data_IF_690365168227
#
_entry.id   IF_690365168227
#
_cell.length_a   1.000
_cell.length_b   1.000
_cell.length_c   1.000
_cell.angle_alpha   90.00
_cell.angle_beta   90.00
_cell.angle_gamma   90.00
#
_symmetry.space_group_name_H-M   'P 1'
#
loop_
_entity.id
_entity.type
_entity.pdbx_description
1 polymer ?
#
# COMPACT_ATOMS: atom_id res chain seq x y z
N UNK A 1 -23.37 9.89 -10.58
CA UNK A 1 -22.21 9.29 -11.48
C UNK A 1 -21.08 9.05 -10.52
N UNK A 2 -20.89 7.96 -10.62
CA UNK A 2 -19.07 7.76 -9.52
C UNK A 2 -17.90 7.22 -10.49
N UNK A 3 -17.95 7.92 -11.39
CA UNK A 3 -16.64 7.47 -12.50
C UNK A 3 -15.55 7.36 -12.20
N UNK A 4 -14.77 7.96 -10.62
CA UNK A 4 -14.00 6.99 -9.56
C UNK A 4 -14.17 5.62 -9.74
N UNK A 5 -13.05 5.01 -10.05
CA UNK A 5 -12.82 3.72 -9.75
C UNK A 5 -11.45 3.25 -9.27
N UNK A 6 -11.08 3.00 -8.00
CA UNK A 6 -10.12 2.82 -7.26
C UNK A 6 -8.73 1.80 -7.84
N UNK A 7 -9.93 0.77 -8.78
CA UNK A 7 -8.75 -0.17 -9.32
C UNK A 7 -7.78 0.21 -10.55
N UNK A 8 -8.06 1.39 -11.35
CA UNK A 8 -7.16 2.27 -12.05
C UNK A 8 -5.99 2.69 -11.75
N UNK A 9 -6.21 2.97 -10.06
CA UNK A 9 -4.98 3.66 -9.54
C UNK A 9 -4.02 2.82 -8.40
N UNK A 10 -4.58 1.73 -8.48
CA UNK A 10 -4.91 0.84 -6.69
C UNK A 10 -3.00 0.32 -7.26
N UNK A 11 -2.59 0.74 -5.91
CA UNK A 11 -0.62 0.69 -5.76
C UNK A 11 0.43 1.57 -6.20
N UNK A 12 -0.44 2.79 -6.71
CA UNK A 12 0.14 4.09 -7.03
C UNK A 12 1.21 4.61 -5.63
N UNK A 13 1.60 5.70 -6.69
CA UNK A 13 2.83 5.94 -5.31
C UNK A 13 2.05 6.42 -4.33
N UNK A 14 0.91 7.06 -4.48
CA UNK A 14 0.07 8.02 -3.30
C UNK A 14 -0.66 7.26 -2.37
N UNK A 15 -0.77 6.02 -2.84
CA UNK A 15 -0.99 4.82 -2.15
C UNK A 15 -0.12 3.99 -1.41
N UNK A 16 0.87 3.96 -1.50
CA UNK A 16 2.34 3.24 -1.36
C UNK A 16 2.03 4.74 0.32
N UNK A 17 2.31 6.18 -0.07
CA UNK A 17 2.41 6.98 0.73
C UNK A 17 1.24 6.69 2.35
N UNK A 18 -0.16 6.58 1.67
CA UNK A 18 -1.32 6.04 2.34
C UNK A 18 -1.20 5.25 3.17
N UNK A 19 -0.89 4.28 2.70
CA UNK A 19 -0.72 3.32 3.34
C UNK A 19 0.44 3.39 4.33
N UNK A 20 1.59 3.70 4.31
CA UNK A 20 2.92 3.54 4.98
C UNK A 20 2.44 4.42 6.20
N UNK A 21 1.72 5.84 5.62
CA UNK A 21 1.42 6.35 6.86
C UNK A 21 -0.05 6.08 7.82
N UNK A 22 -0.97 5.04 7.49
CA UNK A 22 -2.12 4.63 8.12
C UNK A 22 -1.25 3.69 8.89
N UNK A 23 -0.13 2.78 8.64
CA UNK A 23 0.32 1.42 9.62
C UNK A 23 1.01 1.91 10.59
N UNK A 24 1.65 3.13 10.20
CA UNK A 24 2.55 3.83 11.72
C UNK A 24 1.22 4.64 12.32
N UNK A 25 0.36 5.17 12.24
CA UNK A 25 -0.85 5.42 13.46
C UNK A 25 -1.24 4.33 13.97
N UNK A 26 -1.68 3.31 12.89
CA UNK A 26 -2.18 1.89 13.79
C UNK A 26 -1.15 1.56 14.59
N UNK A 27 0.05 1.39 14.11
CA UNK A 27 0.99 0.66 15.11
C UNK A 27 1.09 1.28 16.64
N UNK A 28 1.42 3.09 16.56
CA UNK A 28 0.78 3.98 17.31
C UNK A 28 0.00 3.95 18.19
N UNK A 29 -1.26 3.83 17.73
CA UNK A 29 -2.56 3.38 18.60
C UNK A 29 -2.88 2.22 19.40
N UNK A 30 -2.10 1.23 18.99
CA UNK A 30 -1.65 -0.31 19.36
C UNK A 30 -0.58 -0.11 20.82
N UNK A 31 0.26 0.75 20.53
CA UNK A 31 1.00 1.37 22.15
C UNK A 31 0.35 0.91 23.68
N UNK A 32 -0.95 1.21 23.22
CA UNK A 32 -1.70 0.85 24.25
C UNK A 32 -3.05 0.29 24.35
N UNK A 33 -2.57 -0.52 25.74
CA UNK A 33 -3.64 -1.75 25.40
C UNK A 33 -5.42 -1.15 25.80
N UNK A 34 -5.95 -0.32 24.77
CA UNK A 34 -6.90 0.22 25.35
C UNK A 34 -7.54 0.10 23.29
N UNK A 35 -8.98 -0.83 23.43
CA UNK A 35 -9.56 -1.00 21.67
C UNK A 35 -9.74 0.75 21.07
N UNK A 36 -9.52 0.49 19.92
CA UNK A 36 -10.08 2.11 19.12
C UNK A 36 -10.99 1.47 18.20
N UNK A 37 -11.71 2.46 17.43
CA UNK A 37 -12.56 2.44 16.35
C UNK A 37 -11.86 2.83 15.15
N UNK A 38 -12.03 1.93 14.41
CA UNK A 38 -11.07 2.52 12.81
C UNK A 38 -12.59 2.64 11.64
N UNK A 39 -12.57 3.98 11.22
CA UNK A 39 -13.61 4.23 10.21
C UNK A 39 -12.94 4.83 9.04
N UNK A 40 -13.22 3.97 8.09
CA UNK A 40 -13.01 4.78 7.05
C UNK A 40 -14.33 4.93 5.95
N UNK A 41 -14.41 6.42 5.53
CA UNK A 41 -15.30 6.80 5.10
C UNK A 41 -15.76 6.52 3.28
N UNK A 42 -13.92 6.02 3.23
CA UNK A 42 -13.84 5.79 1.63
C UNK A 42 -13.42 5.05 1.37
N UNK A 43 -13.87 3.80 2.17
CA UNK A 43 -13.06 2.38 2.42
C UNK A 43 -12.59 1.02 0.42
N UNK A 44 -13.71 1.86 -0.54
CA UNK A 44 -13.71 1.00 -1.57
C UNK A 44 -13.70 -0.27 -1.33
N UNK A 45 -12.78 -1.45 -2.08
CA UNK A 45 -13.11 -2.44 -2.71
C UNK A 45 -12.42 -3.49 -1.59
N UNK A 46 -11.24 -2.87 -0.78
CA UNK A 46 -10.99 -3.63 0.21
C UNK A 46 -9.62 -3.86 -0.43
N UNK A 47 -9.45 -4.79 -1.71
CA UNK A 47 -8.73 -5.61 -2.17
C UNK A 47 -8.52 -5.56 -3.51
N UNK A 48 -7.61 -5.04 -4.34
CA UNK A 48 -7.29 -4.95 -5.74
C UNK A 48 -6.37 -6.04 -7.05
N UNK A 49 -6.62 -6.69 -7.06
CA UNK A 49 -5.95 -7.06 -8.47
C UNK A 49 -5.15 -6.33 -9.53
N UNK A 50 -3.62 -6.61 -9.19
CA UNK A 50 -2.67 -5.59 -10.33
C UNK A 50 -2.36 -5.99 -11.52
N UNK A 51 -2.86 -7.71 -11.73
CA UNK A 51 -3.01 -8.00 -13.21
C UNK A 51 -4.27 -7.39 -13.73
N UNK A 52 -5.13 -7.21 -12.64
CA UNK A 52 -6.91 -6.91 -13.69
C UNK A 52 -7.07 -5.71 -14.74
N UNK A 53 -7.74 -5.86 -15.92
CA UNK A 53 -8.30 -4.68 -16.92
C UNK A 53 -7.96 -3.56 -16.00
N UNK A 54 -8.83 -3.20 -15.33
CA UNK A 54 -8.69 -1.43 -14.76
C UNK A 54 -7.33 -1.43 -14.43
N UNK A 55 -6.28 -2.06 -13.54
CA UNK A 55 -5.09 -1.64 -13.18
C UNK A 55 -3.98 -1.54 -14.45
N UNK A 56 -3.67 -2.50 -15.22
CA UNK A 56 -3.16 -2.67 -16.87
C UNK A 56 -3.57 -1.44 -17.56
N UNK A 57 -4.87 -0.73 -17.59
CA UNK A 57 -5.13 0.06 -18.15
C UNK A 57 -4.40 1.23 -18.09
N UNK A 58 -3.59 1.45 -16.93
CA UNK A 58 -2.72 2.90 -16.70
C UNK A 58 -1.57 2.19 -15.46
N UNK A 59 -1.64 1.21 -15.59
CA UNK A 59 -0.22 1.05 -14.70
C UNK A 59 0.35 1.66 -13.48
N UNK A 60 -0.16 2.19 -13.17
CA UNK A 60 -0.05 3.31 -12.06
C UNK A 60 0.83 2.76 -10.90
N UNK A 61 0.52 1.17 -10.93
CA UNK A 61 1.08 0.42 -9.70
C UNK A 61 2.83 0.26 -10.13
N UNK A 62 2.90 0.28 -11.59
CA UNK A 62 4.47 -0.09 -11.89
C UNK A 62 5.30 1.05 -11.11
N UNK A 63 5.46 2.63 -11.33
CA UNK A 63 5.67 3.48 -10.45
C UNK A 63 5.83 3.62 -9.15
N UNK A 64 4.44 3.27 -8.40
CA UNK A 64 4.47 2.52 -7.08
C UNK A 64 4.86 1.40 -6.24
N UNK A 65 4.32 0.61 -6.12
CA UNK A 65 4.50 -0.76 -4.92
C UNK A 65 5.14 -1.35 -5.80
N UNK A 66 5.27 -2.08 -6.91
CA UNK A 66 5.85 -2.52 -7.65
C UNK A 66 7.34 -2.21 -8.00
N UNK A 67 7.81 -0.62 -8.30
CA UNK A 67 8.99 -0.09 -8.38
C UNK A 67 9.47 -0.36 -6.69
N UNK A 68 8.48 0.04 -5.72
CA UNK A 68 9.50 -0.42 -4.20
C UNK A 68 9.99 -1.96 -3.78
N UNK A 69 8.81 -2.31 -4.55
CA UNK A 69 9.40 -3.76 -4.38
C UNK A 69 10.39 -4.78 -4.80
N UNK A 70 10.38 -3.75 -6.18
CA UNK A 70 11.84 -4.50 -7.15
C UNK A 70 12.96 -3.80 -6.48
N UNK A 71 13.12 -2.65 -6.02
CA UNK A 71 13.91 -2.05 -5.03
C UNK A 71 14.47 -2.43 -4.18
N UNK A 72 13.46 -3.06 -2.98
CA UNK A 72 13.58 -3.49 -1.93
C UNK A 72 13.99 -5.35 -2.04
N UNK A 73 13.61 -6.11 -3.14
CA UNK A 73 13.91 -7.51 -3.15
C UNK A 73 15.44 -7.52 -4.08
N UNK A 74 15.69 -8.97 -3.72
CA UNK A 74 17.10 -9.34 -3.46
C UNK A 74 18.07 -8.46 -5.20
N UNK A 75 19.01 -8.15 -4.79
CA UNK A 75 19.98 -7.51 -5.70
C UNK A 75 19.56 -6.06 -6.17
N UNK A 76 18.26 -5.47 -5.39
CA UNK A 76 17.70 -4.50 -5.47
C UNK A 76 18.29 -2.98 -4.57
N UNK A 77 18.45 -1.93 -5.23
CA UNK A 77 19.33 -1.14 -4.82
C UNK A 77 19.19 -0.86 -2.99
N UNK A 78 18.00 -1.35 -2.42
CA UNK A 78 17.42 -0.82 -1.08
C UNK A 78 17.13 -1.97 -0.36
N UNK A 79 17.93 -3.10 -0.87
CA UNK A 79 17.41 -4.48 -0.25
C UNK A 79 17.65 -4.89 1.17
N UNK A 80 19.08 -3.78 1.87
CA UNK A 80 19.27 -3.78 2.77
C UNK A 80 19.38 -2.69 3.74
N UNK A 81 18.51 -1.40 2.85
CA UNK A 81 18.96 -0.32 3.61
C UNK A 81 17.68 0.54 3.44
N UNK A 82 16.52 -0.63 3.60
CA UNK A 82 14.87 -0.12 3.52
C UNK A 82 14.35 0.77 4.67
N UNK A 83 13.71 1.68 4.41
CA UNK A 83 12.98 2.23 6.11
C UNK A 83 12.31 1.21 6.73
N UNK A 84 12.45 1.20 8.02
CA UNK A 84 11.74 0.59 8.79
C UNK A 84 9.86 0.62 8.60
N UNK A 85 9.59 1.67 7.99
CA UNK A 85 8.03 1.74 7.58
C UNK A 85 7.44 1.37 6.63
N UNK A 86 8.74 1.52 5.54
CA UNK A 86 8.30 0.88 4.50
C UNK A 86 8.61 -0.88 4.02
N UNK A 87 9.38 -1.23 5.33
CA UNK A 87 9.31 -2.45 5.17
C UNK A 87 8.44 -3.44 5.97
N UNK A 88 7.73 -2.92 7.34
CA UNK A 88 6.27 -3.03 7.87
C UNK A 88 5.25 -3.01 6.56
N UNK A 89 5.34 -1.81 5.61
CA UNK A 89 3.99 -2.12 4.53
C UNK A 89 4.30 -3.13 3.77
N UNK A 90 5.63 -3.21 3.09
CA UNK A 90 6.05 -4.33 2.33
C UNK A 90 5.30 -5.56 2.92
N UNK A 91 5.93 -6.00 4.44
CA UNK A 91 5.14 -7.31 4.76
C UNK A 91 3.88 -7.08 4.95
N UNK A 92 3.28 -6.64 5.17
CA UNK A 92 1.61 -6.28 5.25
C UNK A 92 0.99 -6.45 3.55
N UNK A 93 1.04 -6.21 3.03
CA UNK A 93 1.31 -6.10 1.49
C UNK A 93 1.25 -7.64 0.92
N UNK A 94 2.43 -8.20 1.14
CA UNK A 94 2.96 -9.28 1.06
C UNK A 94 1.88 -10.61 1.00
N UNK A 95 1.05 -10.29 2.27
CA UNK A 95 0.74 -11.42 2.97
C UNK A 95 -1.23 -11.94 2.54
N UNK A 96 -1.46 -10.83 1.53
CA UNK A 96 -2.65 -10.45 0.24
C UNK A 96 -2.33 -11.38 -0.68
#
# INVERSE_FOLDING_TARGET
MLSYRHGFHAGNHADVLKHVVLLAVLDHLLEKDKPFWYVDTHAGAGGYALDSQEALRHREHATGITRLRDAAGPGGPLEHSLAPALTRYLEVVSSF
#
